data_IF_757116161383
#
_entry.id   IF_757116161383
#
_cell.length_a   1.000
_cell.length_b   1.000
_cell.length_c   1.000
_cell.angle_alpha   90.00
_cell.angle_beta   90.00
_cell.angle_gamma   90.00
#
_symmetry.space_group_name_H-M   'P 1'
#
loop_
_entity.id
_entity.type
_entity.pdbx_description
1 polymer ?
#
# COMPACT_ATOMS: atom_id res chain seq x y z
N UNK A 1 -14.89 15.24 -29.53
CA UNK A 1 -14.96 15.23 -31.29
C UNK A 1 -16.18 15.94 -31.21
N UNK A 2 -17.14 16.58 -30.82
CA UNK A 2 -17.71 17.54 -31.37
C UNK A 2 -17.21 19.43 -31.47
N UNK A 3 -16.22 19.27 -30.72
CA UNK A 3 -15.21 20.59 -30.89
C UNK A 3 -14.59 21.10 -32.25
N UNK A 4 -14.18 20.27 -32.69
CA UNK A 4 -13.19 20.32 -33.68
C UNK A 4 -13.94 20.41 -35.21
N UNK A 5 -15.57 19.77 -34.92
CA UNK A 5 -16.22 19.80 -36.36
C UNK A 5 -17.06 21.22 -36.53
N UNK A 6 -16.87 22.01 -35.32
CA UNK A 6 -18.29 23.25 -34.48
C UNK A 6 -16.34 24.37 -34.75
N UNK A 7 -15.61 24.40 -34.26
CA UNK A 7 -15.03 25.30 -33.84
C UNK A 7 -14.12 25.42 -35.05
N UNK A 8 -13.31 24.32 -35.61
CA UNK A 8 -12.44 24.56 -36.99
C UNK A 8 -13.05 25.60 -38.53
N UNK A 9 -14.44 24.78 -38.64
CA UNK A 9 -15.19 25.21 -39.68
C UNK A 9 -15.85 26.91 -39.19
N UNK A 10 -16.26 27.20 -38.40
CA UNK A 10 -16.61 28.47 -37.89
C UNK A 10 -15.37 29.32 -37.71
N UNK A 11 -14.39 28.82 -37.44
CA UNK A 11 -13.22 30.48 -37.13
C UNK A 11 -12.83 30.16 -38.76
N UNK A 12 -12.45 29.40 -39.53
CA UNK A 12 -12.69 29.56 -41.19
C UNK A 12 -13.75 29.76 -41.76
N UNK A 13 -14.64 30.00 -41.59
CA UNK A 13 -16.10 30.76 -42.32
C UNK A 13 -16.01 31.99 -41.78
N UNK A 14 -15.40 32.47 -40.14
CA UNK A 14 -15.03 33.59 -40.16
C UNK A 14 -14.22 34.48 -41.03
N UNK A 15 -12.97 33.74 -40.95
CA UNK A 15 -11.77 34.38 -41.66
C UNK A 15 -11.84 34.37 -43.22
N UNK A 16 -12.66 33.44 -43.85
CA UNK A 16 -13.31 33.20 -45.32
C UNK A 16 -13.67 34.72 -45.47
N UNK A 17 -15.31 34.95 -44.99
CA UNK A 17 -16.29 35.70 -44.87
C UNK A 17 -15.32 37.29 -44.47
N UNK A 18 -14.30 37.52 -43.98
CA UNK A 18 -13.17 38.55 -43.39
C UNK A 18 -12.27 39.06 -45.08
N UNK A 19 -11.84 37.93 -45.08
CA UNK A 19 -11.36 38.55 -46.30
C UNK A 19 -11.94 38.56 -47.89
N UNK A 20 -13.30 38.02 -47.81
CA UNK A 20 -14.13 37.66 -49.34
C UNK A 20 -15.34 38.68 -49.27
N UNK A 21 -15.18 39.28 -48.60
CA UNK A 21 -16.35 40.28 -48.03
C UNK A 21 -16.19 41.84 -49.39
N UNK A 22 -17.39 42.01 -49.70
CA UNK A 22 -18.73 41.43 -49.86
C UNK A 22 -18.79 39.96 -51.10
N UNK A 23 -18.10 39.92 -51.89
CA UNK A 23 -18.06 39.03 -52.86
C UNK A 23 -17.57 37.13 -52.49
N UNK A 24 -18.17 37.21 -51.36
CA UNK A 24 -18.03 35.57 -50.99
C UNK A 24 -19.31 34.66 -51.53
N UNK A 25 -18.80 33.12 -51.62
CA UNK A 25 -19.51 32.31 -51.91
C UNK A 25 -19.39 30.86 -51.00
N UNK A 26 -20.77 30.31 -50.15
CA UNK A 26 -20.47 29.22 -49.49
C UNK A 26 -20.36 27.85 -50.65
N UNK A 27 -20.39 27.92 -51.29
CA UNK A 27 -20.10 26.89 -52.40
C UNK A 27 -18.54 26.76 -52.62
N UNK A 28 -17.76 27.82 -53.02
CA UNK A 28 -16.24 27.81 -53.34
C UNK A 28 -15.76 27.47 -51.69
N UNK A 29 -16.65 28.03 -50.23
CA UNK A 29 -15.89 27.80 -49.16
C UNK A 29 -15.21 26.38 -48.89
N UNK A 30 -16.51 25.67 -49.22
CA UNK A 30 -16.76 24.57 -48.75
C UNK A 30 -15.30 23.06 -49.42
N UNK A 31 -14.91 23.36 -51.00
CA UNK A 31 -14.09 22.58 -51.70
C UNK A 31 -12.50 23.25 -51.87
N UNK A 32 -12.80 24.51 -51.19
CA UNK A 32 -10.97 25.38 -50.98
C UNK A 32 -10.71 25.91 -49.69
N UNK A 33 -11.45 25.80 -48.87
CA UNK A 33 -11.20 26.64 -47.25
C UNK A 33 -11.20 24.91 -45.97
N UNK A 34 -12.30 24.03 -46.59
CA UNK A 34 -12.80 23.24 -45.90
C UNK A 34 -12.27 21.94 -45.82
N UNK A 35 -12.06 21.46 -46.76
CA UNK A 35 -11.64 20.55 -47.59
C UNK A 35 -10.08 20.38 -47.71
N UNK A 36 -9.27 21.12 -47.51
CA UNK A 36 -7.89 21.36 -47.94
C UNK A 36 -7.17 20.56 -46.91
N UNK A 37 -5.87 20.29 -47.83
CA UNK A 37 -4.58 19.66 -46.70
C UNK A 37 -4.42 20.88 -45.29
N UNK A 38 -4.76 21.76 -45.96
CA UNK A 38 -4.33 22.68 -44.85
C UNK A 38 -5.16 22.86 -43.57
N UNK A 39 -6.67 22.51 -43.81
CA UNK A 39 -7.56 22.45 -42.67
C UNK A 39 -6.80 21.13 -42.26
N UNK A 40 -6.87 20.18 -42.16
CA UNK A 40 -6.77 19.05 -41.78
C UNK A 40 -4.98 18.98 -40.78
N UNK A 41 -4.35 19.76 -41.72
CA UNK A 41 -2.77 19.88 -40.76
C UNK A 41 -3.15 20.69 -39.48
N UNK A 42 -4.03 21.86 -39.68
CA UNK A 42 -4.07 23.17 -38.83
C UNK A 42 -5.04 22.56 -37.52
N UNK A 43 -5.52 21.40 -37.87
CA UNK A 43 -7.06 21.54 -37.05
C UNK A 43 -7.58 19.50 -36.74
N UNK A 44 -7.55 18.79 -37.37
CA UNK A 44 -7.37 17.71 -37.65
C UNK A 44 -6.38 16.64 -37.02
N UNK A 45 -5.39 17.04 -37.53
CA UNK A 45 -3.56 16.44 -36.62
C UNK A 45 -3.37 16.72 -35.70
N UNK A 46 -3.59 18.34 -34.92
CA UNK A 46 -2.95 18.32 -33.55
C UNK A 46 -4.03 17.56 -32.77
N UNK A 47 -5.44 17.59 -33.11
CA UNK A 47 -6.63 17.34 -32.33
C UNK A 47 -6.43 15.20 -32.22
N UNK A 48 -5.67 14.72 -33.12
CA UNK A 48 -5.29 13.29 -33.44
C UNK A 48 -4.46 13.17 -32.30
N UNK A 49 -2.97 13.83 -32.20
CA UNK A 49 -1.94 13.46 -31.74
C UNK A 49 -2.68 13.78 -30.13
N UNK A 50 -3.23 14.88 -29.86
CA UNK A 50 -3.84 15.37 -28.27
C UNK A 50 -4.26 14.40 -28.00
N UNK A 51 -5.33 13.74 -28.90
CA UNK A 51 -6.51 12.60 -28.75
C UNK A 51 -5.56 11.30 -27.91
N UNK A 52 -4.64 11.21 -29.47
CA UNK A 52 -4.10 9.64 -29.02
C UNK A 52 -3.07 10.13 -27.92
N UNK A 53 -2.60 10.97 -27.41
CA UNK A 53 -1.42 11.21 -26.25
C UNK A 53 -3.02 11.29 -24.75
N UNK A 54 -3.57 11.92 -24.93
CA UNK A 54 -4.52 11.52 -24.00
C UNK A 54 -4.94 9.92 -23.53
N UNK A 55 -4.98 9.39 -24.86
CA UNK A 55 -5.94 7.89 -24.62
C UNK A 55 -4.56 7.50 -24.28
N UNK A 56 -2.94 7.48 -24.31
CA UNK A 56 -2.15 6.62 -24.01
C UNK A 56 -1.81 6.88 -22.50
N UNK A 57 -2.41 8.00 -21.73
CA UNK A 57 -1.77 8.65 -20.61
C UNK A 57 -2.66 8.07 -19.60
N UNK A 58 -4.18 8.15 -19.98
CA UNK A 58 -5.13 7.44 -19.55
C UNK A 58 -5.06 6.00 -19.14
N UNK A 59 -4.80 5.01 -20.43
CA UNK A 59 -4.56 3.49 -20.24
C UNK A 59 -3.23 3.82 -19.26
N UNK A 60 -2.25 3.97 -19.56
CA UNK A 60 -0.89 4.24 -18.43
C UNK A 60 -1.49 4.38 -17.10
N UNK A 61 -1.98 4.95 -16.47
CA UNK A 61 -2.92 5.52 -15.55
C UNK A 61 -3.34 4.21 -14.80
N UNK A 62 -5.04 4.00 -15.54
CA UNK A 62 -5.25 2.65 -15.60
C UNK A 62 -4.57 1.40 -15.14
N UNK A 63 -3.78 1.53 -15.66
CA UNK A 63 -3.12 -0.06 -15.72
C UNK A 63 -2.17 0.31 -14.59
N UNK A 64 -1.85 1.15 -14.48
CA UNK A 64 -0.46 1.67 -12.92
C UNK A 64 -1.75 1.40 -12.25
N UNK A 65 -3.00 1.67 -11.92
CA UNK A 65 -4.18 1.35 -10.83
C UNK A 65 -4.21 -0.21 -10.72
N UNK A 66 -4.15 -0.69 -11.62
CA UNK A 66 -4.92 -2.28 -11.80
C UNK A 66 -3.95 -2.94 -11.57
N UNK A 67 -2.39 -2.80 -11.84
CA UNK A 67 -0.95 -3.18 -11.49
C UNK A 67 -0.82 -3.11 -9.89
N UNK A 68 -1.10 -2.52 -9.14
CA UNK A 68 -1.46 -2.20 -7.46
C UNK A 68 -2.28 -2.61 -7.11
N UNK A 69 -3.28 -2.79 -7.58
CA UNK A 69 -4.64 -3.24 -7.38
C UNK A 69 -4.57 -5.29 -7.49
N UNK A 70 -3.34 -5.40 -8.58
CA UNK A 70 -3.35 -6.90 -8.40
C UNK A 70 -2.57 -7.66 -7.50
N UNK A 71 -1.17 -6.73 -7.80
CA UNK A 71 -0.02 -6.81 -6.50
C UNK A 71 -0.87 -6.87 -4.86
N UNK A 72 -1.70 -6.39 -4.68
CA UNK A 72 -2.23 -6.11 -3.60
C UNK A 72 -3.35 -7.67 -3.47
N UNK A 73 -3.53 -8.08 -4.19
CA UNK A 73 -4.45 -9.06 -4.22
C UNK A 73 -3.86 -10.59 -4.12
N UNK A 74 -2.31 -10.47 -4.27
CA UNK A 74 -1.98 -11.25 -4.59
C UNK A 74 -0.62 -11.28 -3.48
N UNK A 75 -0.64 -10.42 -2.52
CA UNK A 75 -0.18 -10.19 -1.40
C UNK A 75 -0.74 -10.92 -0.37
N UNK A 76 -0.33 -11.41 0.36
CA UNK A 76 -0.89 -12.16 1.31
C UNK A 76 -1.74 -11.13 2.55
N UNK A 77 -3.11 -11.54 2.44
CA UNK A 77 -4.07 -10.60 3.18
C UNK A 77 -3.36 -9.97 4.70
N UNK A 78 -2.84 -8.90 4.98
CA UNK A 78 -2.38 -8.25 5.78
C UNK A 78 -1.08 -7.79 5.43
N UNK A 79 -0.11 -7.73 4.36
CA UNK A 79 1.36 -7.96 4.58
C UNK A 79 2.29 -5.83 3.65
N UNK A 80 0.78 -5.60 4.19
CA UNK A 80 1.90 -4.29 3.74
C UNK A 80 1.22 -3.38 4.48
N UNK A 81 0.49 -3.54 5.44
CA UNK A 81 -0.15 -1.98 6.64
C UNK A 81 0.88 -2.47 8.00
N UNK A 82 1.34 -3.36 8.04
CA UNK A 82 2.24 -3.76 9.48
C UNK A 82 3.18 -3.13 9.96
N UNK A 83 3.51 -2.95 10.62
CA UNK A 83 4.54 -2.16 11.31
C UNK A 83 5.91 -2.71 11.11
N UNK A 84 6.82 -2.24 10.54
CA UNK A 84 7.82 -3.05 10.55
C UNK A 84 9.18 -2.42 11.18
N UNK A 85 9.34 -0.96 11.71
CA UNK A 85 10.38 -0.68 12.44
C UNK A 85 9.62 0.28 13.72
N UNK A 86 9.85 0.04 14.51
CA UNK A 86 9.52 0.65 16.08
C UNK A 86 10.53 1.49 16.71
N UNK A 87 10.54 2.82 16.93
CA UNK A 87 11.62 3.49 17.45
C UNK A 87 11.58 3.25 18.98
N UNK A 88 12.63 2.63 19.41
CA UNK A 88 13.27 2.19 20.59
C UNK A 88 14.47 2.64 21.39
N UNK A 89 14.81 2.55 22.40
CA UNK A 89 15.63 3.00 23.27
C UNK A 89 16.36 2.08 23.97
N UNK A 90 18.13 2.04 23.81
CA UNK A 90 18.83 1.17 24.56
C UNK A 90 19.49 1.94 25.08
N UNK A 91 20.91 1.24 26.27
CA UNK A 91 21.65 2.02 26.87
C UNK A 91 22.38 3.03 25.86
N UNK A 92 22.61 2.73 24.52
CA UNK A 92 23.60 4.13 23.91
C UNK A 92 22.58 5.16 23.36
N UNK A 93 21.54 4.98 23.52
CA UNK A 93 20.54 6.54 23.14
C UNK A 93 19.13 5.35 22.13
N UNK A 94 18.37 6.27 21.33
CA UNK A 94 17.14 6.22 20.94
C UNK A 94 17.96 4.86 19.30
N UNK A 95 17.31 4.46 19.07
CA UNK A 95 17.28 3.97 17.89
C UNK A 95 15.94 3.59 17.37
N UNK A 96 16.11 2.78 15.86
CA UNK A 96 15.15 1.96 15.23
C UNK A 96 15.48 0.45 15.45
N UNK A 97 14.15 0.03 15.72
CA UNK A 97 14.05 -1.64 16.08
C UNK A 97 13.65 -1.88 14.52
N UNK A 98 13.84 -3.15 14.38
CA UNK A 98 13.36 -4.46 13.51
C UNK A 98 12.34 -5.10 14.15
N UNK A 99 11.23 -5.41 13.50
CA UNK A 99 10.44 -6.16 14.34
C UNK A 99 10.47 -7.02 13.88
N UNK A 100 11.07 -7.95 12.37
CA UNK A 100 11.47 -9.17 12.65
C UNK A 100 12.80 -9.50 13.36
N UNK A 101 13.58 -9.04 14.20
CA UNK A 101 14.56 -9.35 14.85
C UNK A 101 14.28 -9.57 16.46
N UNK A 102 12.83 -9.08 16.81
CA UNK A 102 12.29 -8.53 18.48
C UNK A 102 11.68 -10.63 17.94
N UNK A 103 12.52 -11.13 18.87
CA UNK A 103 11.50 -12.48 19.91
C UNK A 103 10.11 -12.05 20.24
N UNK A 104 10.18 -11.32 21.74
CA UNK A 104 8.80 -10.98 22.58
C UNK A 104 8.85 -9.62 22.55
N UNK A 105 7.76 -9.21 22.89
CA UNK A 105 7.21 -7.76 24.05
C UNK A 105 7.00 -8.16 25.26
N UNK A 106 7.37 -7.14 26.40
CA UNK A 106 6.65 -7.77 27.56
C UNK A 106 6.80 -6.14 28.16
N UNK A 107 6.01 -6.34 29.27
CA UNK A 107 5.40 -5.16 29.93
C UNK A 107 5.78 -5.71 31.22
N UNK A 108 6.55 -4.43 31.90
CA UNK A 108 7.35 -5.19 33.55
C UNK A 108 6.92 -3.80 34.36
N UNK A 109 6.31 -3.87 35.16
CA UNK A 109 6.45 -2.32 35.95
C UNK A 109 6.24 -1.41 35.45
N UNK A 110 4.77 -1.43 34.53
CA UNK A 110 4.94 -0.09 33.46
C UNK A 110 5.48 -0.05 32.53
N UNK A 111 7.09 -0.48 32.19
CA UNK A 111 7.83 -0.40 31.07
C UNK A 111 7.61 -1.44 30.22
N UNK A 112 7.38 -1.06 28.98
CA UNK A 112 7.04 -1.66 27.93
C UNK A 112 8.71 -2.09 27.13
N UNK A 113 9.27 -3.36 27.02
CA UNK A 113 10.31 -3.74 26.41
C UNK A 113 10.57 -4.40 24.91
N UNK A 114 11.24 -4.46 24.13
CA UNK A 114 11.02 -5.30 23.62
C UNK A 114 12.63 -6.12 23.64
N UNK A 115 12.40 -7.37 23.27
CA UNK A 115 13.31 -8.42 23.38
C UNK A 115 13.96 -9.07 22.01
N UNK A 116 15.52 -9.17 21.66
CA UNK A 116 15.89 -9.47 20.73
C UNK A 116 17.33 -10.38 21.01
N UNK A 117 17.70 -10.79 20.34
CA UNK A 117 18.93 -12.27 20.42
C UNK A 117 19.93 -11.71 21.72
N UNK A 118 20.36 -10.67 21.44
CA UNK A 118 21.09 -9.52 22.39
C UNK A 118 21.31 -8.62 23.00
N UNK A 119 19.79 -7.99 23.16
CA UNK A 119 19.80 -6.81 23.28
C UNK A 119 18.18 -6.79 23.76
N UNK A 120 17.87 -5.46 24.89
CA UNK A 120 16.77 -5.39 25.40
C UNK A 120 16.84 -3.83 25.36
N UNK A 121 15.36 -3.69 24.54
CA UNK A 121 15.14 -2.00 24.22
C UNK A 121 13.62 -1.69 25.37
N UNK A 122 14.00 -0.26 25.78
CA UNK A 122 12.64 -0.07 26.17
C UNK A 122 11.82 0.94 24.99
N UNK A 123 10.17 0.61 24.95
CA UNK A 123 9.32 1.22 23.36
C UNK A 123 8.53 2.05 24.81
N UNK A 124 7.88 3.28 23.55
CA UNK A 124 6.91 3.94 23.94
C UNK A 124 5.59 3.62 23.47
N UNK A 125 5.35 2.42 22.87
CA UNK A 125 4.17 2.00 22.06
C UNK A 125 3.53 0.68 23.38
N UNK A 126 1.83 1.02 24.17
CA UNK A 126 1.73 -0.02 24.71
C UNK A 126 1.39 -1.73 24.20
N UNK A 127 1.54 -3.01 24.77
CA UNK A 127 1.07 -3.92 24.07
C UNK A 127 -0.43 -3.80 23.60
N UNK A 128 -1.27 -3.08 23.36
CA UNK A 128 -2.31 -2.87 23.13
C UNK A 128 -2.19 -2.39 21.30
N UNK A 129 -1.70 -1.45 21.63
CA UNK A 129 -1.49 -0.82 20.22
C UNK A 129 -0.39 -1.79 19.25
N UNK A 130 0.76 -2.33 20.19
CA UNK A 130 1.38 -3.64 19.37
C UNK A 130 0.90 -4.50 18.60
N UNK A 131 -0.41 -5.10 19.55
CA UNK A 131 -1.50 -5.99 18.88
C UNK A 131 -2.50 -5.42 17.81
N UNK A 132 -2.50 -4.36 17.77
CA UNK A 132 -3.41 -3.70 16.88
C UNK A 132 -2.49 -3.30 15.59
N UNK A 133 -1.37 -3.13 15.41
CA UNK A 133 0.28 -2.61 14.54
C UNK A 133 0.70 -4.12 13.25
N UNK A 134 0.93 -5.05 14.58
CA UNK A 134 2.03 -5.83 14.54
C UNK A 134 1.10 -7.16 13.52
N UNK A 135 1.89 -7.90 12.75
CA UNK A 135 1.22 -9.01 11.62
C UNK A 135 0.74 -10.03 12.67
N UNK A 136 -0.72 -10.24 12.88
CA UNK A 136 -1.19 -10.99 13.79
C UNK A 136 -0.46 -12.79 13.03
N UNK A 137 -0.08 -12.81 11.76
CA UNK A 137 0.32 -14.24 11.78
C UNK A 137 1.88 -14.60 11.94
N UNK A 138 2.49 -13.46 12.65
CA UNK A 138 3.41 -13.43 12.99
C UNK A 138 3.85 -13.31 14.14
N UNK A 139 3.07 -12.64 15.00
CA UNK A 139 2.54 -12.34 16.53
C UNK A 139 1.67 -12.81 16.85
N UNK A 140 1.59 -13.20 18.48
CA UNK A 140 0.70 -13.61 18.92
C UNK A 140 1.20 -13.24 20.30
N UNK A 141 -0.26 -12.81 21.29
CA UNK A 141 -0.77 -12.07 22.38
C UNK A 141 -0.87 -13.47 23.52
N UNK A 142 0.49 -14.08 24.41
CA UNK A 142 0.03 -15.00 24.87
C UNK A 142 -0.75 -14.83 25.78
N UNK A 143 -0.80 -13.97 26.78
CA UNK A 143 -1.04 -13.48 28.02
C UNK A 143 -1.75 -11.75 28.17
N UNK A 144 -1.56 -10.80 29.15
CA UNK A 144 -2.09 -9.47 29.11
C UNK A 144 -0.83 -8.76 29.20
N UNK A 145 0.26 -9.48 29.52
CA UNK A 145 2.00 -8.66 29.55
C UNK A 145 2.90 -9.42 28.77
N UNK A 146 2.68 -10.13 27.71
CA UNK A 146 3.61 -10.72 26.12
C UNK A 146 3.26 -10.89 25.11
N UNK A 147 3.15 -10.22 24.29
CA UNK A 147 3.32 -10.92 22.75
C UNK A 147 4.28 -11.36 22.12
N UNK A 148 4.60 -12.72 22.00
CA UNK A 148 5.47 -13.53 21.29
C UNK A 148 5.41 -13.44 19.60
N UNK A 149 6.95 -13.65 18.86
CA UNK A 149 7.04 -13.81 17.69
C UNK A 149 7.08 -14.96 17.52
N UNK A 150 5.96 -15.54 16.60
CA UNK A 150 5.51 -16.96 16.01
C UNK A 150 6.87 -17.23 15.16
N UNK A 151 7.19 -16.92 14.75
CA UNK A 151 9.31 -17.41 14.07
C UNK A 151 9.83 -18.03 15.13
N UNK A 152 9.89 -17.62 16.51
CA UNK A 152 10.78 -17.74 17.21
C UNK A 152 10.09 -19.29 18.01
N UNK A 153 9.10 -19.26 17.50
CA UNK A 153 8.13 -20.23 18.68
C UNK A 153 8.79 -21.78 18.52
N UNK A 154 9.55 -22.53 19.42
CA UNK A 154 10.05 -24.27 19.61
C UNK A 154 9.05 -25.10 20.11
N UNK A 155 8.51 -24.50 21.14
CA UNK A 155 7.72 -25.86 21.69
C UNK A 155 6.53 -25.59 22.67
N UNK A 156 5.38 -26.15 23.10
CA UNK A 156 5.12 -25.95 24.77
C UNK A 156 4.76 -27.29 25.28
N UNK A 157 4.95 -27.55 26.18
CA UNK A 157 4.62 -28.56 27.10
C UNK A 157 3.15 -28.55 28.42
N UNK A 158 2.66 -29.38 28.44
CA UNK A 158 2.02 -29.29 30.01
C UNK A 158 2.62 -29.05 30.93
N UNK A 159 2.38 -28.42 32.03
CA UNK A 159 2.60 -27.70 32.91
C UNK A 159 2.23 -27.73 34.39
N UNK A 160 0.91 -27.41 34.71
CA UNK A 160 0.15 -27.56 36.06
C UNK A 160 -1.44 -27.13 35.58
N UNK A 161 -2.23 -27.93 36.18
CA UNK A 161 -3.97 -27.69 35.72
C UNK A 161 -4.02 -27.44 34.54
N UNK A 162 -5.18 -26.09 33.74
CA UNK A 162 -4.56 -25.74 32.82
C UNK A 162 -3.92 -24.55 32.08
N UNK A 163 -2.72 -24.92 32.83
CA UNK A 163 -1.90 -24.04 32.61
C UNK A 163 -0.71 -24.61 31.68
N UNK A 164 0.23 -24.41 30.48
CA UNK A 164 1.29 -24.81 29.50
C UNK A 164 1.98 -23.49 29.48
N UNK A 165 3.54 -24.09 28.86
CA UNK A 165 4.55 -23.35 28.80
C UNK A 165 4.98 -23.33 27.81
N UNK A 166 5.23 -22.42 27.04
CA UNK A 166 5.96 -22.30 25.94
C UNK A 166 7.51 -21.50 25.53
N UNK A 167 7.99 -22.53 25.09
CA UNK A 167 9.41 -22.02 24.96
C UNK A 167 9.68 -21.02 23.34
N UNK A 168 10.58 -20.77 23.40
CA UNK A 168 11.24 -19.79 22.34
C UNK A 168 12.44 -20.13 22.23
N UNK A 169 13.29 -20.22 20.63
CA UNK A 169 14.04 -20.86 20.03
C UNK A 169 15.07 -20.13 20.82
N UNK A 170 14.86 -19.76 21.95
CA UNK A 170 16.55 -19.07 22.90
C UNK A 170 17.16 -19.68 23.33
N UNK A 171 16.51 -20.94 23.70
CA UNK A 171 16.32 -21.90 24.70
C UNK A 171 16.37 -21.58 26.09
N UNK A 172 16.18 -20.09 26.49
CA UNK A 172 16.42 -19.76 27.92
C UNK A 172 15.11 -19.07 28.65
N UNK A 173 13.95 -19.11 27.49
CA UNK A 173 13.23 -18.21 27.81
C UNK A 173 11.70 -18.22 27.35
N UNK A 174 10.72 -18.72 28.79
CA UNK A 174 9.53 -19.90 28.72
C UNK A 174 8.35 -18.75 29.29
N UNK A 175 7.57 -18.62 29.07
CA UNK A 175 6.11 -18.19 29.12
C UNK A 175 4.72 -18.90 29.61
N UNK A 176 4.13 -18.90 30.61
CA UNK A 176 2.87 -19.50 31.42
C UNK A 176 1.91 -18.80 30.08
N UNK A 177 0.87 -19.89 29.27
CA UNK A 177 -0.14 -19.81 28.63
C UNK A 177 -1.02 -20.46 29.25
N UNK A 178 -2.50 -19.96 29.04
CA UNK A 178 -3.44 -20.52 29.44
C UNK A 178 -4.25 -21.58 28.48
N UNK A 179 -4.90 -22.37 28.74
CA UNK A 179 -5.32 -23.60 27.71
C UNK A 179 -6.29 -22.78 26.77
N UNK A 180 -7.16 -22.22 27.02
CA UNK A 180 -7.63 -21.05 25.82
C UNK A 180 -7.46 -20.33 24.89
N UNK A 181 -6.29 -19.81 25.44
CA UNK A 181 -5.42 -19.22 24.46
C UNK A 181 -4.12 -20.66 24.08
N UNK A 182 -3.61 -21.40 24.16
CA UNK A 182 -3.01 -22.17 23.71
C UNK A 182 -3.52 -22.83 22.49
N UNK A 183 -4.99 -23.10 22.84
CA UNK A 183 -5.98 -23.50 21.82
C UNK A 183 -5.69 -22.53 20.48
N UNK A 184 -6.17 -21.00 20.62
CA UNK A 184 -5.74 -20.19 19.48
C UNK A 184 -4.65 -19.97 19.05
N UNK A 185 -3.43 -19.87 19.96
CA UNK A 185 -2.21 -19.84 19.34
C UNK A 185 -1.54 -21.80 18.57
N UNK A 186 -2.45 -23.00 18.81
CA UNK A 186 -2.32 -24.03 18.14
C UNK A 186 -3.08 -24.11 16.90
N UNK A 187 -4.04 -23.51 16.30
CA UNK A 187 -4.96 -23.00 15.10
C UNK A 187 -4.18 -21.78 14.15
N UNK A 188 -3.15 -20.69 15.02
CA UNK A 188 -2.42 -20.26 14.08
C UNK A 188 -1.04 -20.97 14.04
N UNK A 189 -0.50 -21.83 14.23
CA UNK A 189 0.93 -22.73 14.00
C UNK A 189 0.32 -23.20 13.17
N UNK A 190 -1.02 -23.96 12.71
CA UNK A 190 -1.32 -25.55 12.24
C UNK A 190 -0.78 -26.62 12.67
N UNK A 191 -1.30 -26.91 13.99
CA UNK A 191 -0.94 -27.57 15.06
C UNK A 191 -2.25 -27.97 16.04
#
# INVERSE_FOLDING_TARGET
>A
MGSILVFGPVTNGVRYLAVFYPDYSWAAYFPEYFFTARMFVNYALPFLIFGYVFLNVSLFLDYNDWQKAHLERLAPPGSNDFLKTLPARDEQGETVLDISEVLWFEVEEKNYRAFTRGKTFDIRKTLGELEAELDPAAFFRINRSVIVNLHFFKNYSFWEHDKYIVRLNDDKTEFVIQRARLKELRRRIGV
#
